data_IF_900468023980
#
_entry.id   IF_900468023980
#
_cell.length_a   1.000
_cell.length_b   1.000
_cell.length_c   1.000
_cell.angle_alpha   90.00
_cell.angle_beta   90.00
_cell.angle_gamma   90.00
#
_symmetry.space_group_name_H-M   'P 1'
#
loop_
_entity.id
_entity.type
_entity.pdbx_description
1 polymer ?
#
# COMPACT_ATOMS: atom_id res chain seq x y z
N UNK A 1 -8.14 -24.48 24.73
CA UNK A 1 -8.12 -23.60 23.61
C UNK A 1 -7.22 -22.84 23.02
N UNK A 2 -6.70 -22.83 23.62
CA UNK A 2 -4.96 -22.00 23.19
C UNK A 2 -4.15 -23.12 22.24
N UNK A 3 -3.93 -24.31 22.22
CA UNK A 3 -3.37 -25.07 21.75
C UNK A 3 -4.24 -25.33 19.79
N UNK A 4 -5.58 -25.10 20.12
CA UNK A 4 -6.21 -24.67 19.03
C UNK A 4 -6.31 -23.53 18.10
N UNK A 5 -6.05 -22.79 18.83
CA UNK A 5 -5.70 -21.32 17.88
C UNK A 5 -4.52 -21.67 17.18
N UNK A 6 -3.54 -21.85 18.76
CA UNK A 6 -2.36 -21.68 17.57
C UNK A 6 -2.30 -22.75 16.23
N UNK A 7 -2.68 -24.08 16.16
CA UNK A 7 -3.32 -24.72 15.13
C UNK A 7 -3.83 -24.11 14.31
N UNK A 8 -4.98 -23.44 14.51
CA UNK A 8 -5.66 -22.72 13.55
C UNK A 8 -4.47 -21.51 12.87
N UNK A 9 -3.89 -20.64 13.05
CA UNK A 9 -2.90 -19.76 12.96
C UNK A 9 -2.04 -20.20 12.27
N UNK A 10 -1.36 -21.82 12.31
CA UNK A 10 -0.63 -22.79 11.46
C UNK A 10 -1.46 -22.85 10.19
N UNK A 11 -1.97 -23.53 10.21
CA UNK A 11 -3.29 -23.77 8.96
C UNK A 11 -3.42 -22.63 8.45
N UNK A 12 -4.09 -21.49 8.67
CA UNK A 12 -4.09 -19.88 8.07
C UNK A 12 -2.88 -19.46 7.65
N UNK A 13 -1.86 -19.40 8.00
CA UNK A 13 -0.76 -18.80 7.60
C UNK A 13 0.05 -19.89 6.36
N UNK A 14 -0.25 -21.18 6.37
CA UNK A 14 0.14 -22.16 5.48
C UNK A 14 -0.72 -21.90 4.34
N UNK A 15 -1.69 -21.65 4.39
CA UNK A 15 -3.02 -21.26 3.55
C UNK A 15 -2.76 -20.01 2.41
N UNK A 16 -2.04 -19.27 3.94
CA UNK A 16 -1.48 -17.92 2.88
C UNK A 16 -0.82 -17.87 2.19
N UNK A 17 0.47 -18.46 2.21
CA UNK A 17 1.67 -18.82 1.17
C UNK A 17 1.41 -20.03 0.71
N UNK A 18 0.60 -20.83 0.38
CA UNK A 18 0.37 -22.07 -0.50
C UNK A 18 -0.54 -20.77 -1.92
N UNK A 19 -1.78 -19.99 -1.37
CA UNK A 19 -2.53 -19.28 -1.41
C UNK A 19 -1.72 -18.38 -2.40
N UNK A 20 -0.97 -17.72 -2.20
CA UNK A 20 0.22 -16.50 -2.99
C UNK A 20 0.93 -17.10 -3.78
N UNK A 21 1.63 -18.68 -3.36
CA UNK A 21 2.07 -19.28 -4.63
C UNK A 21 1.08 -19.22 -5.55
N UNK A 22 0.02 -19.99 -5.63
CA UNK A 22 -0.92 -20.20 -6.91
C UNK A 22 -0.89 -19.11 -7.41
N UNK A 23 -0.91 -17.81 -7.00
CA UNK A 23 -1.28 -16.26 -7.61
C UNK A 23 0.12 -16.11 -8.77
N UNK A 24 0.73 -17.10 -8.56
CA UNK A 24 2.08 -16.59 -9.78
C UNK A 24 1.51 -16.89 -10.99
N UNK A 25 1.12 -18.07 -10.96
CA UNK A 25 0.69 -18.63 -12.85
C UNK A 25 -1.10 -18.19 -12.83
N UNK A 26 -1.21 -18.31 -14.10
CA UNK A 26 -2.46 -17.55 -14.73
C UNK A 26 -3.70 -18.63 -14.40
N UNK A 27 -3.40 -19.90 -14.58
CA UNK A 27 -4.11 -21.25 -14.36
C UNK A 27 -4.56 -21.66 -12.92
N UNK A 28 -3.71 -20.72 -11.96
CA UNK A 28 -3.84 -21.33 -10.39
C UNK A 28 -4.14 -20.32 -9.86
N UNK A 29 -4.03 -19.30 -10.52
CA UNK A 29 -4.49 -17.68 -9.91
C UNK A 29 -5.87 -17.73 -8.94
N UNK A 30 -6.74 -17.70 -9.73
CA UNK A 30 -8.14 -18.47 -9.19
C UNK A 30 -8.09 -19.38 -8.21
N UNK A 31 -7.66 -20.03 -7.85
CA UNK A 31 -7.71 -20.62 -6.84
C UNK A 31 -6.80 -20.89 -5.91
N UNK A 32 -5.78 -19.92 -6.33
CA UNK A 32 -4.80 -19.61 -5.09
C UNK A 32 -5.50 -18.44 -4.30
N UNK A 33 -6.23 -17.30 -4.94
CA UNK A 33 -7.04 -16.14 -3.81
C UNK A 33 -8.43 -17.22 -3.54
N UNK A 34 -8.72 -18.28 -3.94
CA UNK A 34 -9.88 -18.62 -3.06
C UNK A 34 -9.31 -19.29 -1.72
N UNK A 35 -8.29 -19.77 -1.76
CA UNK A 35 -7.43 -20.47 -0.73
C UNK A 35 -6.42 -19.21 0.12
N UNK A 36 -6.26 -18.39 -0.22
CA UNK A 36 -5.79 -17.28 0.36
C UNK A 36 -7.35 -16.81 0.99
N UNK A 37 -8.30 -16.51 0.92
CA UNK A 37 -9.12 -16.46 1.68
C UNK A 37 -10.09 -16.49 2.30
N UNK A 38 -9.61 -18.29 2.17
CA UNK A 38 -9.79 -19.47 3.18
C UNK A 38 -8.90 -19.46 4.83
N UNK A 39 -7.86 -19.03 4.37
CA UNK A 39 -6.93 -18.77 5.12
C UNK A 39 -6.99 -17.36 6.04
N UNK A 40 -7.64 -16.63 5.50
CA UNK A 40 -8.04 -15.18 6.17
C UNK A 40 -9.05 -15.75 7.11
N UNK A 41 -10.25 -16.49 6.33
CA UNK A 41 -11.47 -16.61 7.21
C UNK A 41 -11.23 -17.34 8.70
N UNK A 42 -9.96 -18.58 8.48
CA UNK A 42 -9.23 -19.31 9.64
C UNK A 42 -8.88 -18.43 10.92
N UNK A 43 -8.01 -17.35 10.00
CA UNK A 43 -7.13 -16.35 10.87
C UNK A 43 -8.22 -15.74 12.03
N UNK A 44 -9.46 -15.31 11.41
CA UNK A 44 -10.20 -14.64 11.95
C UNK A 44 -11.01 -15.35 12.95
N UNK A 45 -11.56 -16.25 12.44
CA UNK A 45 -12.24 -17.62 13.68
C UNK A 45 -11.11 -17.91 14.25
N UNK A 46 -10.12 -18.06 14.69
CA UNK A 46 -8.95 -18.60 15.03
C UNK A 46 -8.80 -17.44 16.28
N UNK A 47 -8.97 -16.02 15.99
CA UNK A 47 -8.81 -14.88 16.86
C UNK A 47 -10.12 -14.73 17.92
N UNK A 48 -10.85 -14.89 17.30
CA UNK A 48 -12.59 -15.02 18.04
C UNK A 48 -12.42 -16.41 19.01
N UNK A 49 -11.68 -17.07 18.74
CA UNK A 49 -11.80 -18.10 20.17
C UNK A 49 -11.22 -17.90 21.06
N UNK A 50 -10.15 -16.57 20.90
CA UNK A 50 -8.72 -16.41 22.02
C UNK A 50 -9.37 -16.06 23.41
N UNK A 51 -9.48 -16.50 24.58
CA UNK A 51 -9.69 -16.52 25.92
C UNK A 51 -10.02 -15.20 26.33
N UNK A 52 -10.50 -14.20 26.87
CA UNK A 52 -10.49 -12.85 27.41
C UNK A 52 -11.56 -11.92 25.87
N UNK A 53 -11.70 -12.93 24.67
CA UNK A 53 -12.43 -11.56 23.99
C UNK A 53 -13.77 -11.65 24.45
N UNK A 54 -14.09 -10.39 24.64
CA UNK A 54 -15.24 -9.14 24.79
C UNK A 54 -15.71 -8.45 24.25
N UNK A 55 -16.92 -7.84 24.41
CA UNK A 55 -17.31 -7.17 23.84
C UNK A 55 -17.71 -7.34 22.13
N UNK A 56 -18.10 -8.62 22.17
CA UNK A 56 -18.93 -9.10 20.94
C UNK A 56 -19.79 -8.48 19.73
N UNK A 57 -20.43 -7.41 20.61
CA UNK A 57 -21.31 -6.73 19.88
C UNK A 57 -20.37 -5.68 18.94
N UNK A 58 -19.83 -5.26 19.93
CA UNK A 58 -18.26 -4.11 18.88
C UNK A 58 -18.16 -4.78 17.79
N UNK A 59 -17.44 -5.96 18.13
CA UNK A 59 -16.59 -6.61 17.24
C UNK A 59 -17.76 -7.17 15.54
N UNK A 60 -18.81 -7.83 16.36
CA UNK A 60 -19.61 -7.91 15.27
C UNK A 60 -19.87 -6.73 14.17
N UNK A 61 -20.33 -5.69 14.86
CA UNK A 61 -20.78 -4.54 14.35
C UNK A 61 -19.25 -3.86 13.11
N UNK A 62 -18.25 -3.74 13.90
CA UNK A 62 -16.98 -3.61 13.00
C UNK A 62 -16.97 -4.34 11.76
N UNK A 63 -17.16 -5.70 12.05
CA UNK A 63 -17.02 -6.86 10.91
C UNK A 63 -17.99 -6.34 10.26
N UNK A 64 -19.30 -5.86 10.25
CA UNK A 64 -20.75 -5.71 9.80
C UNK A 64 -20.30 -4.36 8.71
N UNK A 65 -19.65 -3.32 9.60
CA UNK A 65 -19.55 -2.36 8.99
C UNK A 65 -18.87 -2.12 7.83
N UNK A 66 -17.46 -2.97 8.58
CA UNK A 66 -16.30 -2.96 7.35
C UNK A 66 -16.91 -3.68 5.79
N UNK A 67 -17.65 -4.90 5.92
CA UNK A 67 -18.33 -5.50 5.00
C UNK A 67 -19.17 -5.39 3.98
N UNK A 68 -20.26 -4.19 4.78
CA UNK A 68 -21.26 -3.30 3.74
C UNK A 68 -20.71 -2.22 3.32
N UNK A 69 -19.23 -1.49 3.65
CA UNK A 69 -18.37 -0.31 3.17
C UNK A 69 -17.64 -1.18 1.83
N UNK A 70 -17.41 -2.28 2.07
CA UNK A 70 -16.13 -3.14 1.38
C UNK A 70 -16.20 -4.02 0.66
N UNK A 71 -17.15 -4.71 0.28
CA UNK A 71 -17.97 -5.62 -0.20
C UNK A 71 -18.60 -4.64 -1.57
N UNK A 72 -19.67 -3.92 -1.24
CA UNK A 72 -20.40 -3.23 -2.24
C UNK A 72 -19.07 -2.19 -3.19
N UNK A 73 -18.23 -1.58 -2.33
CA UNK A 73 -17.15 -1.03 -3.17
C UNK A 73 -16.27 -1.64 -3.99
N UNK A 74 -16.03 -3.10 -3.48
CA UNK A 74 -14.94 -3.83 -4.67
C UNK A 74 -15.58 -4.22 -5.80
N UNK A 75 -17.13 -4.59 -5.90
CA UNK A 75 -17.28 -5.40 -6.66
C UNK A 75 -18.23 -4.29 -7.64
N UNK A 76 -18.57 -3.05 -7.21
CA UNK A 76 -18.85 -1.99 -8.46
C UNK A 76 -17.76 -1.09 -9.15
N UNK A 77 -16.52 -1.56 -8.70
CA UNK A 77 -15.71 -0.52 -9.23
C UNK A 77 -15.24 -1.03 -10.89
N UNK A 78 -15.26 -0.29 -11.82
CA UNK A 78 -14.93 -0.32 -12.98
C UNK A 78 -13.74 -1.04 -13.02
N UNK A 79 -13.26 -1.73 -13.86
CA UNK A 79 -11.64 -1.87 -13.99
C UNK A 79 -10.67 -0.97 -14.15
N UNK A 80 -10.79 -0.39 -15.39
CA UNK A 80 -10.23 1.01 -15.49
C UNK A 80 -9.54 1.72 -13.95
N UNK A 81 -10.66 2.15 -13.01
CA UNK A 81 -10.44 2.94 -11.51
C UNK A 81 -9.58 1.35 -10.23
N UNK A 82 -9.16 0.04 -10.85
CA UNK A 82 -8.64 -0.85 -10.03
C UNK A 82 -7.56 0.23 -9.21
N UNK A 83 -6.58 0.83 -9.85
CA UNK A 83 -5.59 1.32 -8.96
C UNK A 83 -5.92 1.72 -8.10
N UNK A 84 -6.86 3.10 -7.86
CA UNK A 84 -7.04 3.69 -6.79
C UNK A 84 -8.15 3.16 -5.50
N UNK A 85 -8.68 2.15 -5.99
CA UNK A 85 -9.76 1.09 -5.25
C UNK A 85 -8.09 0.17 -4.31
N UNK A 86 -7.69 0.41 -4.76
CA UNK A 86 -6.56 -0.78 -4.00
C UNK A 86 -5.57 0.31 -3.43
N UNK A 87 -5.04 1.49 -3.62
CA UNK A 87 -5.04 2.38 -2.76
C UNK A 87 -5.34 2.60 -1.43
N UNK A 88 -7.22 2.79 -1.76
CA UNK A 88 -7.50 2.75 -0.49
C UNK A 88 -7.91 1.60 0.06
N UNK A 89 -7.99 0.48 -0.24
CA UNK A 89 -8.27 -0.78 0.87
C UNK A 89 -6.98 -0.80 1.48
N UNK A 90 -5.55 -0.25 0.96
CA UNK A 90 -4.11 -0.62 1.63
C UNK A 90 -4.24 0.37 3.01
N UNK A 91 -4.65 1.54 2.25
CA UNK A 91 -4.55 2.50 2.96
C UNK A 91 -5.66 2.08 4.66
N UNK A 92 -6.41 1.69 4.50
CA UNK A 92 -7.62 1.09 5.46
C UNK A 92 -6.37 0.22 6.23
N UNK A 93 -5.74 -0.73 5.58
CA UNK A 93 -4.82 -1.83 6.51
C UNK A 93 -4.01 -1.02 7.11
N UNK A 94 -3.36 0.03 6.82
CA UNK A 94 -2.02 0.60 7.62
C UNK A 94 -3.06 1.30 8.51
N UNK A 95 -4.06 2.04 8.66
CA UNK A 95 -5.11 2.92 9.35
C UNK A 95 -5.47 2.04 10.85
N UNK A 96 -5.60 0.89 10.42
CA UNK A 96 -5.79 -0.62 11.37
C UNK A 96 -4.84 -0.69 12.01
N UNK A 97 -3.04 -1.12 11.87
CA UNK A 97 -2.34 -1.39 12.03
C UNK A 97 -1.96 -0.13 13.22
N UNK A 98 -1.90 1.22 12.71
CA UNK A 98 -1.86 2.60 14.02
C UNK A 98 -3.14 2.53 15.06
N UNK A 99 -3.96 2.47 14.46
CA UNK A 99 -5.28 1.90 15.82
C UNK A 99 -4.75 1.27 16.31
N UNK A 100 -4.44 0.08 16.47
CA UNK A 100 -3.79 -0.90 17.04
C UNK A 100 -3.05 -0.68 18.12
N UNK A 101 -1.74 0.02 17.43
CA UNK A 101 -0.53 0.59 18.39
C UNK A 101 -1.23 1.91 19.09
N UNK A 102 -2.32 2.82 18.74
CA UNK A 102 -2.74 3.51 19.90
C UNK A 102 -3.38 2.78 21.05
N UNK A 103 -4.28 1.90 20.87
CA UNK A 103 -4.83 0.73 21.79
C UNK A 103 -3.91 0.03 22.84
N UNK A 104 -3.01 -0.40 22.24
CA UNK A 104 -1.76 -1.18 22.63
C UNK A 104 -0.95 -0.29 24.08
N UNK A 105 -0.72 1.09 23.31
CA UNK A 105 0.01 2.45 24.20
C UNK A 105 -1.31 2.75 25.25
N UNK A 106 -2.21 2.66 25.27
CA UNK A 106 -3.33 2.82 26.08
C UNK A 106 -3.57 1.68 27.30
N UNK A 107 -3.63 0.87 26.99
CA UNK A 107 -3.89 -0.26 27.48
C UNK A 107 -2.90 -1.08 28.20
N UNK A 108 -1.36 -0.47 27.85
CA UNK A 108 0.03 -0.85 28.62
C UNK A 108 0.38 -0.08 29.06
N UNK A 109 -0.59 0.90 29.64
CA UNK A 109 0.04 2.24 30.54
C UNK A 109 1.66 3.14 29.76
N UNK A 110 1.64 3.20 28.39
CA UNK A 110 2.81 3.55 27.80
C UNK A 110 3.86 2.52 27.52
N UNK A 111 3.20 1.35 27.67
CA UNK A 111 4.24 0.57 27.57
C UNK A 111 5.39 -0.15 28.57
N UNK A 112 5.01 0.70 29.75
CA UNK A 112 5.39 0.29 30.95
C UNK A 112 5.31 -0.86 31.46
N UNK A 113 6.62 -1.62 31.76
CA UNK A 113 7.27 -3.33 32.07
C UNK A 113 7.18 -4.03 30.67
N UNK A 114 6.97 -3.61 29.36
CA UNK A 114 6.44 -4.39 28.50
C UNK A 114 7.98 -4.35 27.90
N UNK A 115 8.27 -5.67 26.99
CA UNK A 115 10.02 -5.30 26.59
C UNK A 115 10.02 -4.80 25.30
N UNK A 116 11.38 -4.15 25.53
CA UNK A 116 11.78 -3.12 24.68
C UNK A 116 11.40 -3.68 22.93
N UNK A 117 11.34 -4.60 22.10
CA UNK A 117 11.02 -5.30 21.15
C UNK A 117 9.35 -5.14 20.89
N UNK A 118 8.67 -5.43 21.93
CA UNK A 118 7.28 -4.99 22.10
C UNK A 118 7.32 -3.62 21.64
N UNK A 119 7.34 -2.48 22.35
CA UNK A 119 7.43 -1.34 22.35
C UNK A 119 8.01 -0.30 20.56
N UNK A 120 9.24 -1.14 20.32
CA UNK A 120 9.69 -0.97 19.09
C UNK A 120 8.49 -1.72 17.88
N UNK A 121 8.41 -2.36 18.13
CA UNK A 121 7.47 -3.38 17.37
C UNK A 121 6.21 -2.44 17.26
N UNK A 122 5.29 -2.05 18.05
CA UNK A 122 3.78 -1.44 17.95
C UNK A 122 3.95 0.06 17.48
N UNK A 123 5.66 0.83 18.08
CA UNK A 123 5.98 2.22 17.38
C UNK A 123 5.99 2.06 15.58
N UNK A 124 7.08 1.41 15.50
CA UNK A 124 7.23 1.33 14.61
C UNK A 124 5.75 0.89 13.72
N UNK A 125 5.14 -0.04 13.89
CA UNK A 125 3.63 -0.19 13.37
C UNK A 125 2.73 1.23 13.27
N UNK A 126 2.51 2.09 14.51
CA UNK A 126 2.32 3.33 14.05
C UNK A 126 2.61 4.59 12.98
N UNK A 127 4.00 4.35 13.24
CA UNK A 127 4.54 5.36 11.95
C UNK A 127 4.32 4.77 10.80
N UNK A 128 4.63 3.73 10.34
CA UNK A 128 4.86 3.00 8.87
C UNK A 128 2.97 2.72 8.64
N UNK A 129 2.33 2.39 9.63
CA UNK A 129 0.75 2.55 9.59
C UNK A 129 0.08 3.85 8.88
N UNK A 130 0.45 4.27 10.05
CA UNK A 130 -0.19 5.93 9.75
C UNK A 130 0.23 6.90 8.37
N UNK A 131 2.01 6.49 8.31
CA UNK A 131 2.14 7.39 7.21
C UNK A 131 1.41 6.48 5.44
N UNK A 132 1.32 5.08 5.47
CA UNK A 132 0.31 4.22 4.57
C UNK A 132 -0.62 4.41 4.62
N UNK A 133 -1.80 4.93 5.64
CA UNK A 133 -3.09 4.99 5.17
C UNK A 133 -3.32 6.69 4.34
N UNK A 134 -2.62 7.68 5.34
CA UNK A 134 -2.78 8.75 4.99
C UNK A 134 -1.75 9.10 3.14
N UNK A 135 -0.71 8.42 3.21
CA UNK A 135 -0.24 8.28 1.85
C UNK A 135 -1.21 7.44 0.57
N UNK A 136 -2.11 6.83 0.64
CA UNK A 136 -2.93 6.05 0.42
C UNK A 136 -4.12 7.07 0.34
N UNK A 137 -4.54 7.80 1.07
CA UNK A 137 -5.58 8.53 0.63
C UNK A 137 -5.16 9.29 -0.35
N UNK A 138 -4.06 10.19 -0.68
CA UNK A 138 -3.39 11.12 -1.40
C UNK A 138 -3.29 10.53 -2.81
N UNK A 139 -2.58 9.12 -2.91
CA UNK A 139 -2.56 8.40 -4.12
C UNK A 139 -4.24 7.64 -4.45
N UNK A 140 -5.00 7.66 -3.85
CA UNK A 140 -6.48 7.36 -3.94
C UNK A 140 -7.12 8.63 -4.94
N UNK A 141 -6.65 10.13 -3.66
CA UNK A 141 -7.78 11.33 -4.55
C UNK A 141 -6.71 11.63 -5.96
N UNK A 142 -5.56 11.54 -6.18
CA UNK A 142 -4.91 11.65 -7.39
C UNK A 142 -5.62 10.82 -8.78
N UNK A 143 -5.59 9.54 -8.69
CA UNK A 143 -5.66 8.75 -9.29
C UNK A 143 -7.56 8.80 -9.76
N UNK A 144 -8.07 9.40 -9.01
CA UNK A 144 -9.68 9.78 -8.81
C UNK A 144 -10.26 10.97 -9.39
N UNK A 145 -8.75 11.63 -9.78
CA UNK A 145 -8.87 12.97 -9.89
C UNK A 145 -9.41 13.97 -9.26
N UNK A 146 -9.74 13.74 -7.96
CA UNK A 146 -10.29 14.61 -6.82
C UNK A 146 -8.93 15.81 -6.35
N UNK A 147 -7.55 15.35 -6.64
CA UNK A 147 -5.98 16.08 -6.68
C UNK A 147 -5.85 16.03 -8.07
N UNK A 148 -5.05 17.11 -8.48
CA UNK A 148 -4.88 17.15 -9.86
C UNK A 148 -3.52 16.01 -9.81
N UNK A 149 -3.12 15.48 -11.01
CA UNK A 149 -2.38 14.41 -10.95
C UNK A 149 -0.57 14.60 -11.07
N UNK A 150 -0.48 16.19 -10.89
CA UNK A 150 0.99 17.37 -11.14
C UNK A 150 1.24 17.29 -10.10
N UNK A 151 2.74 16.93 -9.81
CA UNK A 151 3.09 17.07 -8.72
C UNK A 151 2.52 18.12 -8.09
N UNK A 152 2.46 18.41 -6.74
CA UNK A 152 2.40 19.26 -5.76
C UNK A 152 3.25 19.13 -4.30
N UNK A 153 4.10 20.13 -3.98
CA UNK A 153 5.64 19.80 -2.83
C UNK A 153 6.09 21.40 -2.89
N UNK A 154 6.84 21.52 -1.95
CA UNK A 154 7.82 22.59 -2.14
C UNK A 154 8.89 22.91 -2.56
N UNK A 155 9.78 21.87 -3.24
CA UNK A 155 10.63 21.55 -4.25
C UNK A 155 11.49 21.03 -2.99
N UNK A 156 12.84 21.72 -3.36
CA UNK A 156 13.94 21.12 -2.41
C UNK A 156 13.56 21.01 -1.05
N UNK A 157 12.72 22.13 -0.33
CA UNK A 157 11.99 22.24 0.81
C UNK A 157 11.36 20.86 1.69
N UNK A 158 10.90 20.32 0.40
CA UNK A 158 10.08 19.02 1.09
C UNK A 158 11.07 17.75 1.59
N UNK A 159 12.22 17.64 1.17
CA UNK A 159 13.49 16.57 2.34
C UNK A 159 13.55 17.00 3.30
N UNK A 160 13.72 18.40 3.59
CA UNK A 160 13.72 19.27 5.61
C UNK A 160 12.43 18.89 5.57
N UNK A 161 10.83 19.18 5.19
CA UNK A 161 9.58 18.63 5.94
C UNK A 161 10.14 17.43 6.19
N UNK A 162 10.38 16.94 5.13
CA UNK A 162 9.82 15.24 5.66
C UNK A 162 10.97 14.47 6.33
N UNK A 163 12.10 14.83 6.48
CA UNK A 163 13.21 14.92 7.57
C UNK A 163 12.88 15.18 9.10
N UNK A 164 12.28 16.45 9.03
CA UNK A 164 12.09 17.01 10.45
C UNK A 164 10.17 16.61 11.05
N UNK A 165 9.64 16.02 9.91
CA UNK A 165 8.36 15.02 10.37
C UNK A 165 9.10 13.90 10.86
N UNK A 166 9.86 12.90 10.05
CA UNK A 166 10.13 11.43 10.71
C UNK A 166 10.88 11.70 11.58
N UNK A 167 11.86 12.80 12.10
CA UNK A 167 12.55 12.75 13.35
C UNK A 167 12.07 13.89 14.35
N UNK A 168 10.61 13.87 14.12
CA UNK A 168 9.82 14.71 15.23
C UNK A 168 8.65 13.47 15.66
N UNK A 169 8.37 12.72 14.52
CA UNK A 169 7.59 11.08 15.32
C UNK A 169 8.64 10.40 15.85
N UNK A 170 9.77 9.76 15.19
CA UNK A 170 10.70 9.20 15.92
C UNK A 170 10.99 9.53 17.39
N UNK A 171 11.51 10.78 17.51
CA UNK A 171 11.78 11.39 18.70
C UNK A 171 10.61 11.02 19.74
N UNK A 172 8.96 11.38 19.50
CA UNK A 172 8.48 11.12 20.05
C UNK A 172 8.00 9.76 20.80
N UNK A 173 8.47 8.59 19.58
CA UNK A 173 8.47 7.44 19.71
C UNK A 173 9.18 6.72 20.61
N UNK A 174 10.62 7.70 20.98
CA UNK A 174 11.63 7.33 21.37
C UNK A 174 11.17 7.90 22.87
N UNK A 175 11.07 9.25 23.23
CA UNK A 175 10.29 9.78 24.09
C UNK A 175 9.16 8.51 25.40
N UNK A 176 8.49 7.78 23.98
CA UNK A 176 7.73 6.54 25.07
C UNK A 176 8.32 5.76 25.14
N UNK A 177 9.35 5.22 24.49
CA UNK A 177 10.30 4.18 24.81
C UNK A 177 11.02 4.01 26.18
N UNK A 178 11.94 5.53 26.61
CA UNK A 178 12.23 6.09 27.67
C UNK A 178 11.27 6.33 28.93
N UNK A 179 9.39 5.47 28.78
CA UNK A 179 8.67 5.93 30.05
C UNK A 179 8.10 7.09 29.86
N UNK A 180 7.73 7.06 28.69
CA UNK A 180 6.88 8.56 28.58
C UNK A 180 5.38 8.31 28.27
N UNK A 181 4.63 7.91 28.96
CA UNK A 181 3.24 7.69 29.07
C UNK A 181 2.11 8.84 28.57
N UNK A 182 2.51 10.09 28.60
CA UNK A 182 1.53 11.10 27.98
C UNK A 182 0.50 10.40 26.60
N UNK A 183 -0.25 10.88 26.58
CA UNK A 183 -1.11 10.62 25.49
C UNK A 183 -0.86 11.61 24.67
N UNK A 184 -0.75 12.82 25.02
CA UNK A 184 0.23 13.86 23.76
C UNK A 184 1.17 12.99 22.76
N UNK A 185 2.16 12.25 23.66
CA UNK A 185 3.02 11.59 22.43
C UNK A 185 3.06 10.69 21.45
N UNK A 186 1.87 9.59 22.09
CA UNK A 186 1.66 8.73 20.71
C UNK A 186 0.37 9.18 19.76
N UNK A 187 -0.15 10.72 20.13
CA UNK A 187 -0.94 11.31 19.46
C UNK A 187 0.15 12.12 18.36
N UNK A 188 1.26 12.39 18.86
CA UNK A 188 2.00 13.35 18.71
C UNK A 188 3.17 12.47 17.27
N UNK A 189 3.01 10.93 17.64
CA UNK A 189 3.75 9.94 16.65
C UNK A 189 2.46 9.79 15.57
N UNK A 190 1.41 9.81 15.59
CA UNK A 190 0.49 9.53 14.73
C UNK A 190 -0.26 10.38 13.94
N UNK A 191 -0.05 11.67 14.33
CA UNK A 191 -0.29 12.98 13.94
C UNK A 191 1.05 13.44 12.52
N UNK A 192 2.26 13.19 13.26
CA UNK A 192 3.35 13.37 12.26
C UNK A 192 3.42 12.31 11.47
N UNK A 193 3.28 11.40 12.02
CA UNK A 193 3.31 10.20 10.55
C UNK A 193 2.13 10.42 9.73
N UNK A 194 1.14 10.73 10.20
CA UNK A 194 0.25 11.35 9.20
C UNK A 194 0.47 12.24 8.27
N UNK A 195 0.87 13.47 8.80
CA UNK A 195 1.16 14.90 7.82
C UNK A 195 2.52 14.49 6.93
N UNK A 196 3.62 13.32 7.83
CA UNK A 196 4.59 13.04 6.62
C UNK A 196 3.46 12.04 5.20
N UNK A 197 2.83 10.89 6.21
CA UNK A 197 2.58 10.48 4.83
C UNK A 197 1.82 11.31 3.50
N UNK A 198 1.36 12.40 4.29
CA UNK A 198 0.78 12.76 2.81
C UNK A 198 1.82 13.85 2.34
N UNK A 199 2.77 14.43 2.76
CA UNK A 199 3.72 15.41 2.48
C UNK A 199 5.01 14.29 1.57
N UNK A 200 4.75 13.24 1.92
CA UNK A 200 5.47 12.34 0.63
C UNK A 200 4.98 12.10 -0.38
N UNK A 201 3.49 11.62 -0.35
CA UNK A 201 3.11 11.44 -1.79
C UNK A 201 2.58 12.69 -2.53
N UNK A 202 2.01 13.90 -1.69
CA UNK A 202 1.59 15.17 -2.28
C UNK A 202 2.24 15.43 -3.78
N UNK A 203 4.18 14.95 -3.58
CA UNK A 203 4.91 15.59 -4.55
C UNK A 203 5.33 15.05 -6.09
N UNK A 204 4.15 13.78 -5.70
CA UNK A 204 4.75 12.94 -6.86
C UNK A 204 3.48 12.44 -7.68
N UNK A 205 3.94 12.40 -8.93
CA UNK A 205 3.26 12.64 -9.84
C UNK A 205 2.14 11.25 -10.55
N UNK A 206 1.15 11.87 -10.60
CA UNK A 206 -0.18 10.58 -11.03
C UNK A 206 0.88 9.26 -12.06
N UNK A 207 1.75 9.76 -13.04
CA UNK A 207 2.47 8.70 -13.89
C UNK A 207 3.16 7.22 -12.76
N UNK A 208 3.88 8.35 -11.46
CA UNK A 208 4.38 7.00 -10.53
C UNK A 208 3.60 6.14 -9.53
N UNK A 209 1.92 6.78 -9.34
CA UNK A 209 1.06 6.56 -8.34
C UNK A 209 1.56 4.90 -8.43
N UNK A 210 1.32 4.12 -9.35
CA UNK A 210 1.13 2.81 -8.96
C UNK A 210 2.64 2.11 -8.26
N UNK A 211 3.61 2.91 -8.75
CA UNK A 211 4.60 2.93 -7.71
C UNK A 211 4.79 2.85 -6.30
N UNK A 212 4.31 3.91 -5.96
CA UNK A 212 3.73 4.21 -4.80
C UNK A 212 3.11 4.23 -3.79
N UNK A 213 1.75 2.98 -4.64
CA UNK A 213 0.66 2.01 -3.94
C UNK A 213 1.32 1.35 -4.04
N UNK A 214 2.38 0.33 -4.37
CA UNK A 214 3.24 -1.25 -4.19
C UNK A 214 3.89 -0.64 -2.72
N UNK A 215 5.02 0.75 -2.98
CA UNK A 215 5.77 1.04 -1.83
C UNK A 215 4.89 0.97 -0.38
N UNK A 216 3.78 1.81 -0.49
CA UNK A 216 3.02 1.82 0.62
C UNK A 216 1.91 0.90 0.83
N UNK A 217 2.18 -0.62 -0.15
CA UNK A 217 1.22 -1.89 0.39
C UNK A 217 2.42 -2.60 1.07
N UNK A 218 3.67 -2.37 0.35
CA UNK A 218 5.05 -2.80 1.59
C UNK A 218 5.01 -2.32 2.92
N UNK A 219 5.28 -1.32 3.25
CA UNK A 219 4.74 -0.36 4.62
C UNK A 219 3.85 -0.81 5.30
N UNK A 220 2.69 -0.92 4.44
CA UNK A 220 1.40 -1.51 5.28
C UNK A 220 2.19 -3.32 5.94
N UNK A 221 2.06 -4.05 4.73
CA UNK A 221 2.60 -5.21 5.40
C UNK A 221 4.05 -5.54 6.51
N UNK A 222 4.93 -4.40 6.03
CA UNK A 222 5.83 -4.52 7.34
C UNK A 222 5.59 -4.42 8.83
N UNK A 223 4.36 -3.00 8.93
CA UNK A 223 3.64 -2.33 9.49
C UNK A 223 2.98 -3.63 10.36
N UNK A 224 2.17 -4.21 9.74
CA UNK A 224 1.15 -5.45 10.37
C UNK A 224 2.04 -6.44 10.47
N UNK A 225 3.15 -6.66 10.06
CA UNK A 225 4.11 -8.19 10.87
C UNK A 225 4.69 -7.05 12.44
N UNK A 226 4.96 -6.35 12.09
CA UNK A 226 5.52 -5.31 13.83
C UNK A 226 4.27 -5.32 14.91
N UNK A 227 3.03 -4.95 14.44
CA UNK A 227 1.90 -5.14 15.14
C UNK A 227 1.70 -6.83 15.57
N UNK A 228 1.79 -7.52 14.94
CA UNK A 228 1.52 -9.38 14.97
C UNK A 228 2.62 -9.68 15.75
N UNK A 229 4.45 -9.13 15.70
CA UNK A 229 5.30 -9.11 16.97
C UNK A 229 4.89 -8.81 17.93
N UNK A 230 3.97 -7.24 18.69
CA UNK A 230 3.61 -6.94 19.67
C UNK A 230 2.55 -7.34 20.34
N UNK A 231 1.50 -8.22 19.47
CA UNK A 231 0.58 -8.81 19.92
C UNK A 231 0.80 -10.43 20.23
N UNK A 232 2.33 -11.11 19.78
CA UNK A 232 2.78 -12.29 20.29
C UNK A 232 1.74 -12.91 18.83
N UNK A 233 1.59 -12.41 17.75
CA UNK A 233 0.10 -13.17 16.55
C UNK A 233 1.29 -13.72 15.61
N UNK A 234 1.36 -14.74 15.64
CA UNK A 234 2.10 -15.45 14.26
C UNK A 234 1.57 -15.40 13.14
N UNK A 235 -0.13 -15.53 13.34
CA UNK A 235 -0.38 -15.40 11.71
C UNK A 235 -0.49 -13.72 11.17
N UNK A 236 -0.29 -13.10 12.09
CA UNK A 236 -0.10 -11.25 11.63
C UNK A 236 1.16 -11.51 11.13
N UNK A 237 2.33 -11.85 11.91
CA UNK A 237 3.25 -11.74 11.85
C UNK A 237 3.89 -12.45 10.20
N UNK A 238 3.38 -13.64 9.89
CA UNK A 238 4.12 -14.00 8.61
C UNK A 238 3.37 -13.46 7.54
N UNK A 239 1.96 -12.98 7.47
CA UNK A 239 0.90 -12.67 6.38
C UNK A 239 1.44 -11.15 6.49
N UNK A 240 2.03 -10.60 6.94
CA UNK A 240 2.44 -9.25 6.84
C UNK A 240 4.17 -9.04 6.29
N UNK A 241 4.81 -10.15 7.05
CA UNK A 241 6.21 -10.23 6.66
C UNK A 241 6.42 -10.57 4.96
N UNK A 242 5.25 -11.77 4.62
CA UNK A 242 5.33 -11.78 3.17
C UNK A 242 4.59 -11.04 2.14
N UNK A 243 3.30 -9.89 2.63
CA UNK A 243 2.76 -8.80 1.73
C UNK A 243 3.90 -7.89 2.22
N UNK A 244 5.07 -7.64 2.84
CA UNK A 244 6.17 -6.60 3.17
C UNK A 244 6.78 -6.70 1.98
N UNK A 245 7.30 -7.84 2.19
CA UNK A 245 8.61 -8.83 1.19
C UNK A 245 7.76 -9.03 -0.93
N UNK A 246 6.43 -9.29 -0.85
CA UNK A 246 6.08 -9.64 -2.32
C UNK A 246 6.15 -7.90 -2.48
N UNK A 247 5.39 -6.88 -1.56
CA UNK A 247 5.56 -5.28 -2.23
C UNK A 247 6.49 -4.87 -2.83
N UNK A 248 7.99 -5.11 -1.79
CA UNK A 248 9.16 -4.69 -1.59
C UNK A 248 9.81 -4.71 -3.26
N UNK A 249 9.68 -6.21 -3.30
CA UNK A 249 10.13 -6.83 -4.78
C UNK A 249 9.05 -6.07 -5.70
N UNK A 250 7.99 -6.40 -5.47
CA UNK A 250 7.23 -5.84 -6.83
C UNK A 250 7.22 -4.07 -7.08
N UNK A 251 7.16 -3.26 -5.81
CA UNK A 251 7.95 -2.19 -6.00
C UNK A 251 9.28 -1.78 -7.03
N UNK A 252 9.65 -2.88 -7.06
CA UNK A 252 11.09 -2.63 -7.52
C UNK A 252 10.91 -2.75 -9.05
N UNK A 253 10.47 -3.95 -9.19
CA UNK A 253 9.92 -4.64 -10.80
C UNK A 253 9.43 -3.67 -11.33
N UNK A 254 8.70 -3.13 -10.53
CA UNK A 254 7.80 -2.22 -11.43
C UNK A 254 8.62 -0.47 -11.77
N UNK A 255 9.25 0.11 -10.55
CA UNK A 255 9.89 1.02 -11.25
C UNK A 255 11.20 1.05 -12.19
N UNK A 256 11.94 -0.89 -12.22
CA UNK A 256 12.63 -0.98 -13.26
C UNK A 256 11.75 -1.08 -14.92
N UNK A 257 10.71 -1.55 -14.61
CA UNK A 257 9.86 -1.67 -15.74
C UNK A 257 9.91 -0.25 -16.28
N UNK A 258 9.51 0.94 -15.64
CA UNK A 258 9.43 2.21 -15.92
C UNK A 258 10.96 2.90 -16.49
N UNK A 259 11.79 2.42 -16.37
CA UNK A 259 12.73 2.77 -16.76
C UNK A 259 13.31 3.80 -15.49
N UNK A 260 13.12 3.47 -14.22
CA UNK A 260 13.04 4.92 -12.93
C UNK A 260 13.97 3.83 -11.96
N UNK A 261 14.37 4.44 -11.06
CA UNK A 261 14.61 3.87 -9.65
C UNK A 261 13.90 4.43 -8.63
N UNK A 262 13.83 3.46 -7.85
CA UNK A 262 12.59 4.04 -6.32
C UNK A 262 13.37 5.63 -5.94
N UNK A 263 14.62 5.72 -5.43
CA UNK A 263 14.72 6.82 -5.10
C UNK A 263 14.20 7.96 -6.18
N UNK A 264 15.08 7.91 -7.76
CA UNK A 264 14.68 9.00 -8.50
C UNK A 264 12.98 8.97 -8.52
N UNK A 265 11.88 8.34 -8.33
CA UNK A 265 10.49 8.33 -8.21
C UNK A 265 10.25 9.50 -6.96
N UNK A 266 10.77 8.47 -5.89
CA UNK A 266 10.61 9.48 -4.41
C UNK A 266 10.82 10.52 -4.56
N UNK A 267 12.38 11.54 -4.58
CA UNK A 267 13.05 12.63 -4.60
C UNK A 267 12.55 13.17 -6.22
N UNK A 268 12.04 12.53 -7.41
CA UNK A 268 11.74 13.46 -8.28
C UNK A 268 10.66 14.45 -7.75
N UNK A 269 9.67 13.95 -7.24
CA UNK A 269 8.53 14.78 -6.25
C UNK A 269 9.40 16.37 -5.87
N UNK A 270 10.71 15.78 -5.25
CA UNK A 270 11.06 16.66 -3.79
C UNK A 270 12.30 17.88 -4.83
N UNK A 271 11.84 17.63 -6.06
CA UNK A 271 12.59 18.85 -6.55
C UNK A 271 13.75 18.25 -6.72
N UNK A 272 14.24 16.92 -6.47
CA UNK A 272 15.42 16.54 -7.05
C UNK A 272 15.76 15.40 -8.27
N UNK A 273 15.23 16.12 -9.11
CA UNK A 273 15.55 15.82 -10.44
C UNK A 273 15.32 16.27 -11.63
N UNK A 274 16.72 17.13 -11.50
CA UNK A 274 17.01 17.28 -12.73
C UNK A 274 17.65 16.24 -13.16
N UNK A 275 16.84 15.24 -14.45
CA UNK A 275 17.50 14.26 -15.15
C UNK A 275 18.58 15.24 -15.75
N UNK A 276 19.53 15.41 -15.92
CA UNK A 276 20.57 15.91 -16.89
C UNK A 276 19.63 15.23 -18.51
N UNK A 277 18.58 16.03 -18.83
CA UNK A 277 18.48 15.29 -20.45
C UNK A 277 19.48 15.28 -21.04
N UNK A 278 19.64 13.54 -21.07
CA UNK A 278 20.54 13.01 -21.64
C UNK A 278 20.57 13.72 -23.49
N UNK A 279 21.57 14.44 -23.65
CA UNK A 279 21.70 15.21 -24.98
C UNK A 279 21.62 14.54 -26.14
N UNK A 280 19.96 13.38 -26.39
CA UNK A 280 19.89 13.53 -27.21
C UNK A 280 19.28 14.70 -28.05
N UNK A 281 19.97 14.66 -29.32
CA UNK A 281 19.74 15.81 -30.55
C UNK A 281 18.63 16.41 -29.92
N UNK A 282 18.46 18.04 -29.76
CA UNK A 282 17.50 18.61 -29.10
C UNK A 282 16.87 19.41 -30.64
N UNK A 283 16.83 18.82 -31.53
CA UNK A 283 16.00 19.36 -32.92
C UNK A 283 14.91 19.04 -32.57
N UNK A 284 13.86 20.09 -33.17
CA UNK A 284 12.80 19.95 -33.58
C UNK A 284 12.52 18.92 -34.34
N UNK A 285 11.99 17.72 -34.23
CA UNK A 285 11.65 16.42 -34.55
C UNK A 285 10.55 16.67 -36.22
N UNK A 286 10.67 16.34 -37.07
CA UNK A 286 9.29 16.60 -37.83
C UNK A 286 8.29 15.80 -37.59
N UNK A 287 7.50 16.25 -37.46
CA UNK A 287 5.47 15.05 -36.86
C UNK A 287 5.87 14.92 -38.26
N UNK A 288 5.26 13.35 -38.40
CA UNK A 288 4.92 12.89 -40.10
C UNK A 288 3.43 12.91 -39.50
N UNK A 289 2.27 13.12 -40.19
CA UNK A 289 1.31 12.71 -40.02
C UNK A 289 0.80 11.70 -41.05
N UNK A 290 -0.21 11.17 -40.86
CA UNK A 290 -0.75 10.46 -41.46
C UNK A 290 -2.26 9.68 -41.19
N UNK A 291 -3.34 9.84 -42.38
CA UNK A 291 -4.64 9.13 -42.31
C UNK A 291 -5.14 8.12 -41.51
N UNK A 292 -6.25 8.01 -41.15
CA UNK A 292 -6.82 6.66 -40.05
C UNK A 292 -6.93 5.51 -41.52
N UNK A 293 -7.24 6.12 -43.01
CA UNK A 293 -7.46 4.98 -43.79
C UNK A 293 -6.38 4.99 -44.37
N UNK A 294 -5.24 5.82 -44.56
CA UNK A 294 -3.95 5.50 -44.98
C UNK A 294 -2.98 4.25 -44.36
N UNK A 295 -3.08 4.46 -42.80
CA UNK A 295 -2.62 3.45 -42.08
C UNK A 295 -3.35 2.02 -41.91
N UNK A 296 -4.52 2.05 -42.40
CA UNK A 296 -5.34 1.19 -42.68
C UNK A 296 -5.01 0.06 -44.31
N UNK A 297 -4.37 1.17 -44.69
CA UNK A 297 -4.00 0.17 -46.55
C UNK A 297 -2.46 -0.20 -45.91
N UNK A 298 -1.43 0.68 -45.20
CA UNK A 298 -0.27 -0.31 -44.83
C UNK A 298 -0.57 -1.19 -44.42
N UNK A 299 -1.22 -1.03 -43.26
CA UNK A 299 -1.85 -2.44 -42.02
C UNK A 299 -2.49 -3.83 -43.25
N UNK A 300 -3.03 -3.09 -44.15
CA UNK A 300 -3.74 -4.28 -45.13
C UNK A 300 -2.31 -5.52 -46.20
N UNK A 301 -1.66 -4.48 -46.23
CA UNK A 301 -0.20 -4.61 -47.02
C UNK A 301 0.64 -5.40 -46.26
N UNK A 302 0.69 -5.36 -45.21
CA UNK A 302 1.68 -5.91 -43.96
C UNK A 302 1.81 -7.23 -44.06
N UNK A 303 2.89 -8.06 -44.12
CA UNK A 303 2.61 -9.53 -43.64
C UNK A 303 2.62 -9.82 -41.74
N UNK A 304 3.01 -8.46 -41.19
CA UNK A 304 3.22 -8.84 -39.97
C UNK A 304 2.73 -7.59 -39.27
N UNK A 305 1.97 -7.38 -37.94
CA UNK A 305 1.65 -6.10 -37.32
C UNK A 305 1.63 -6.56 -35.96
N UNK A 306 1.88 -5.91 -35.75
CA UNK A 306 2.41 -5.61 -33.94
C UNK A 306 2.00 -4.57 -33.29
N UNK A 307 0.33 -4.53 -32.29
CA UNK A 307 0.28 -3.76 -32.02
C UNK A 307 0.69 -3.48 -30.25
N UNK A 308 1.06 -2.12 -30.19
CA UNK A 308 2.12 -1.33 -28.68
C UNK A 308 0.80 -0.83 -28.10
N UNK A 309 0.02 -1.48 -27.18
CA UNK A 309 -1.40 -0.78 -26.23
C UNK A 309 -0.58 -0.03 -25.56
N UNK A 310 -1.27 1.60 -25.19
CA UNK A 310 -1.16 2.11 -23.99
C UNK A 310 -2.00 2.37 -23.06
N UNK A 311 -1.80 3.54 -22.19
CA UNK A 311 -2.76 3.82 -21.35
C UNK A 311 -4.13 4.61 -21.99
N UNK A 312 -3.72 5.28 -23.15
CA UNK A 312 -4.28 6.29 -23.85
C UNK A 312 -5.50 5.22 -24.70
N UNK A 313 -5.23 4.12 -24.99
CA UNK A 313 -6.21 2.68 -25.81
C UNK A 313 -7.19 2.54 -24.23
N UNK A 314 -6.91 2.38 -23.71
CA UNK A 314 -7.70 1.79 -22.00
C UNK A 314 -8.63 2.93 -21.91
N UNK A 315 -7.84 4.53 -21.78
CA UNK A 315 -8.66 5.42 -21.07
C UNK A 315 -10.18 5.66 -22.13
N UNK A 316 -9.67 5.36 -23.90
CA UNK A 316 -10.72 5.59 -25.02
C UNK A 316 -11.50 4.63 -24.92
N UNK A 317 -11.43 3.40 -24.47
CA UNK A 317 -12.47 1.73 -24.43
C UNK A 317 -12.24 1.55 -26.02
N UNK A 318 -10.88 1.84 -26.41
CA UNK A 318 -10.78 1.27 -27.77
C UNK A 318 -10.30 -0.43 -27.60
N UNK A 319 -10.20 -0.81 -26.64
CA UNK A 319 -9.39 -2.22 -26.46
C UNK A 319 -10.95 -3.64 -27.22
N UNK A 320 -11.76 -2.76 -27.37
CA UNK A 320 -12.94 -4.00 -27.96
C UNK A 320 -13.19 -3.60 -29.63
N UNK A 321 -12.80 -2.30 -30.57
CA UNK A 321 -12.51 -2.24 -31.48
C UNK A 321 -11.26 -2.54 -31.99
N UNK A 322 -10.00 -2.34 -31.41
CA UNK A 322 -8.48 -3.11 -31.54
C UNK A 322 -8.71 -4.39 -31.65
N UNK A 323 -9.38 -5.00 -30.70
CA UNK A 323 -9.96 -7.06 -30.86
C UNK A 323 -10.31 -7.42 -32.15
N UNK A 324 -11.43 -6.53 -32.37
CA UNK A 324 -12.16 -6.72 -33.29
C UNK A 324 -11.44 -7.11 -35.04
#
# INVERSE_FOLDING_TARGET
MSTLVAVLYLVAFSLFIYGLMGLTGPRTAVRGNLIAAAGMGIAVIATLLLPGTSNWLLIALGIAIGTLLGVPSARQVKMTAMPQMVALFNGVGGGAVALISWVEFRSSGGFDGEAVYITVASLFGAIAGSVSFWGSLIAFAKLQGILPGRPIGLGRLQIVLNVVLLAGAVAAAVAIGMGGDSELLIIAVLVLSAVLGLAVVLPIGGADMPVVISLLNALTGLSAAAAGLSLNNTAMIVAGMIVGASGSILTNLMAKAMNRSIPAIVAGGFGGGGVAVGGGEGGDKTVRSTSAADAALQMAYADQVVVVPGYGMAVAQAQHAVKD
#
